data_IF_726713570304
#
_entry.id   IF_726713570304
#
_cell.length_a   1.000
_cell.length_b   1.000
_cell.length_c   1.000
_cell.angle_alpha   90.00
_cell.angle_beta   90.00
_cell.angle_gamma   90.00
#
_symmetry.space_group_name_H-M   'P 1'
#
loop_
_entity.id
_entity.type
_entity.pdbx_description
1 polymer ?
#
# COMPACT_ATOMS: atom_id res chain seq x y z
N UNK A 1 -8.40 1.20 -18.91
CA UNK A 1 -7.90 0.11 -19.81
C UNK A 1 -7.61 -1.39 -18.43
N UNK A 2 -8.49 -2.13 -18.60
CA UNK A 2 -7.76 -3.39 -17.79
C UNK A 2 -6.31 -3.54 -17.80
N UNK A 3 -5.49 -3.85 -16.63
CA UNK A 3 -3.97 -3.89 -16.38
C UNK A 3 -4.19 -4.85 -17.29
N UNK A 4 -2.77 -4.97 -18.05
CA UNK A 4 -2.43 -6.68 -18.80
C UNK A 4 -2.31 -7.61 -17.65
N UNK A 5 -2.54 -8.98 -18.08
CA UNK A 5 -2.37 -9.94 -17.13
C UNK A 5 -1.12 -9.88 -17.54
N UNK A 6 -0.17 -10.53 -16.16
CA UNK A 6 1.15 -10.68 -15.98
C UNK A 6 1.16 -12.02 -16.98
N UNK A 7 2.17 -12.91 -17.40
CA UNK A 7 2.36 -13.89 -17.81
C UNK A 7 3.68 -14.72 -17.90
N UNK A 8 4.42 -13.36 -17.75
CA UNK A 8 5.79 -14.20 -17.33
C UNK A 8 5.83 -15.36 -17.01
N UNK A 9 5.11 -16.13 -16.47
CA UNK A 9 5.76 -17.43 -15.65
C UNK A 9 5.38 -18.58 -16.66
N UNK A 10 4.41 -18.30 -17.16
CA UNK A 10 3.80 -19.37 -18.85
C UNK A 10 4.99 -18.99 -19.96
N UNK A 11 5.60 -17.75 -19.65
CA UNK A 11 6.66 -17.37 -20.58
C UNK A 11 7.68 -18.54 -20.54
N UNK A 12 8.25 -18.25 -19.03
CA UNK A 12 9.34 -19.22 -18.71
C UNK A 12 8.90 -20.94 -18.64
N UNK A 13 7.77 -21.47 -19.38
CA UNK A 13 7.25 -22.76 -19.20
C UNK A 13 6.78 -23.52 -17.72
N UNK A 14 6.75 -22.11 -16.72
CA UNK A 14 6.53 -22.14 -15.09
C UNK A 14 4.63 -22.76 -15.73
N UNK A 15 4.07 -23.54 -15.13
CA UNK A 15 2.52 -24.10 -15.00
C UNK A 15 2.30 -24.38 -13.75
N UNK A 16 0.68 -23.52 -13.33
CA UNK A 16 0.15 -24.00 -12.24
C UNK A 16 0.43 -22.86 -11.45
N UNK A 17 1.37 -21.52 -11.76
CA UNK A 17 1.17 -21.05 -10.77
C UNK A 17 0.89 -19.41 -11.10
N UNK A 18 -0.14 -19.50 -11.94
CA UNK A 18 -0.32 -18.15 -12.69
C UNK A 18 -1.19 -17.35 -11.41
N UNK A 19 -2.49 -18.35 -11.16
CA UNK A 19 -2.81 -17.56 -9.93
C UNK A 19 -1.62 -16.52 -9.02
N UNK A 20 -0.66 -17.45 -8.55
CA UNK A 20 -0.03 -16.65 -7.70
C UNK A 20 1.38 -15.85 -8.29
N UNK A 21 1.25 -15.45 -9.75
CA UNK A 21 2.60 -14.55 -10.29
C UNK A 21 2.50 -13.36 -9.73
N UNK A 22 1.73 -12.82 -9.29
CA UNK A 22 1.54 -11.43 -8.98
C UNK A 22 2.18 -11.85 -7.29
N UNK A 23 1.87 -12.63 -6.60
CA UNK A 23 2.76 -12.92 -5.36
C UNK A 23 4.15 -12.95 -5.36
N UNK A 24 4.18 -13.91 -6.03
CA UNK A 24 5.59 -14.39 -6.06
C UNK A 24 6.50 -13.25 -7.20
N UNK A 25 5.98 -12.51 -8.07
CA UNK A 25 6.79 -10.95 -8.27
C UNK A 25 6.74 -10.25 -7.20
N UNK A 26 5.84 -9.56 -6.31
CA UNK A 26 5.41 -9.26 -4.86
C UNK A 26 6.89 -9.47 -4.30
N UNK A 27 7.42 -10.52 -4.32
CA UNK A 27 8.54 -11.42 -3.57
C UNK A 27 10.08 -10.79 -3.55
N UNK A 28 9.97 -10.93 -4.87
CA UNK A 28 11.11 -9.79 -6.36
C UNK A 28 10.96 -8.64 -6.00
N UNK A 29 10.11 -7.87 -5.75
CA UNK A 29 9.86 -6.24 -5.49
C UNK A 29 10.49 -6.07 -4.49
N UNK A 30 10.10 -6.77 -2.72
CA UNK A 30 10.09 -6.49 -2.12
C UNK A 30 11.89 -7.30 -1.69
N UNK A 31 11.95 -8.47 -2.34
CA UNK A 31 13.48 -9.41 -2.09
C UNK A 31 13.38 -9.82 -0.27
N UNK A 32 11.89 -10.20 -0.49
CA UNK A 32 11.47 -10.87 1.03
C UNK A 32 11.84 -12.18 1.20
N UNK A 33 12.20 -12.73 2.11
CA UNK A 33 11.98 -14.69 1.81
C UNK A 33 11.06 -15.11 1.32
N UNK A 34 11.15 -15.65 0.43
CA UNK A 34 9.47 -16.62 0.06
C UNK A 34 9.68 -18.08 0.43
N UNK A 35 8.54 -18.89 0.90
CA UNK A 35 8.24 -20.08 0.57
C UNK A 35 7.24 -21.16 0.18
N UNK A 36 7.81 -21.63 -1.22
CA UNK A 36 6.97 -22.96 -1.88
C UNK A 36 6.71 -24.03 -0.64
N UNK A 37 5.46 -24.27 -0.92
CA UNK A 37 4.41 -25.29 -0.43
C UNK A 37 4.12 -26.12 -1.20
N UNK A 38 4.34 -27.62 -1.06
CA UNK A 38 3.55 -28.86 -2.08
C UNK A 38 4.23 -29.70 -2.19
N UNK A 39 3.27 -31.11 -2.59
CA UNK A 39 4.23 -32.46 -3.24
C UNK A 39 5.41 -32.57 -3.70
N UNK A 40 6.42 -33.49 -3.16
CA UNK A 40 7.41 -33.54 -4.76
C UNK A 40 6.89 -33.69 -5.83
N UNK A 41 7.44 -32.79 -6.90
CA UNK A 41 7.34 -33.23 -8.30
C UNK A 41 6.37 -31.83 -8.93
N UNK A 42 6.40 -31.11 -7.66
CA UNK A 42 5.24 -29.99 -8.09
C UNK A 42 5.74 -29.03 -9.06
N UNK A 43 6.30 -28.63 -9.19
CA UNK A 43 7.88 -27.55 -10.08
C UNK A 43 8.54 -26.72 -9.27
N UNK A 44 8.04 -26.57 -7.73
CA UNK A 44 8.89 -26.07 -7.16
C UNK A 44 10.38 -25.38 -7.49
N UNK A 45 11.02 -26.26 -7.38
CA UNK A 45 12.40 -26.23 -7.55
C UNK A 45 12.92 -25.66 -9.38
N UNK A 46 11.97 -26.02 -10.09
CA UNK A 46 11.79 -25.21 -11.66
C UNK A 46 11.37 -24.17 -11.81
N UNK A 47 10.42 -23.87 -10.84
CA UNK A 47 10.02 -22.10 -10.86
C UNK A 47 10.98 -21.33 -10.03
N UNK A 48 11.81 -21.81 -9.08
CA UNK A 48 12.88 -20.67 -8.35
C UNK A 48 13.79 -21.02 -9.64
N UNK A 49 14.88 -21.98 -10.19
CA UNK A 49 15.39 -22.25 -10.87
C UNK A 49 15.41 -21.07 -11.92
N UNK A 50 14.12 -21.42 -12.68
CA UNK A 50 13.57 -20.37 -14.29
C UNK A 50 13.66 -18.95 -13.94
N UNK A 51 12.93 -18.66 -12.55
CA UNK A 51 13.38 -17.49 -11.92
C UNK A 51 14.30 -16.79 -12.21
N UNK A 52 15.64 -17.40 -11.37
CA UNK A 52 16.57 -17.08 -10.94
C UNK A 52 17.50 -17.14 -12.41
N UNK A 53 17.44 -18.01 -13.59
CA UNK A 53 18.37 -17.90 -14.92
C UNK A 53 17.60 -16.52 -15.22
N UNK A 54 16.02 -16.80 -15.52
CA UNK A 54 15.73 -15.39 -15.89
C UNK A 54 15.69 -14.34 -15.94
N UNK A 55 16.13 -13.98 -14.58
CA UNK A 55 16.90 -12.52 -14.01
C UNK A 55 18.40 -12.51 -14.21
N UNK A 56 19.21 -13.10 -14.73
CA UNK A 56 20.36 -13.75 -14.62
C UNK A 56 21.44 -13.75 -13.56
N UNK A 57 20.42 -14.20 -12.48
CA UNK A 57 21.32 -14.39 -11.18
C UNK A 57 21.99 -14.92 -10.39
N UNK A 58 23.22 -14.67 -9.85
CA UNK A 58 24.06 -15.80 -9.58
C UNK A 58 23.44 -16.48 -8.52
N UNK A 59 22.86 -17.92 -8.99
CA UNK A 59 21.97 -18.78 -8.36
C UNK A 59 22.78 -19.77 -7.22
N UNK A 60 22.52 -20.42 -6.24
CA UNK A 60 22.79 -21.82 -5.35
C UNK A 60 21.60 -22.71 -5.33
N UNK A 61 21.90 -23.45 -5.43
CA UNK A 61 20.79 -24.31 -4.49
C UNK A 61 20.95 -25.40 -3.74
N UNK A 62 20.37 -25.63 -2.84
CA UNK A 62 20.26 -26.26 -2.16
C UNK A 62 19.68 -27.43 -1.48
N UNK A 63 20.32 -28.74 -1.12
CA UNK A 63 18.95 -29.42 -0.57
C UNK A 63 19.44 -29.53 1.06
N UNK A 64 18.47 -28.94 1.94
CA UNK A 64 18.74 -29.17 3.24
C UNK A 64 19.00 -30.54 4.20
N UNK A 65 18.41 -31.06 3.13
CA UNK A 65 18.32 -32.59 3.59
C UNK A 65 19.89 -33.38 3.53
N UNK A 66 20.86 -32.79 2.69
CA UNK A 66 21.66 -33.35 2.32
C UNK A 66 23.29 -32.37 2.42
N UNK A 67 22.87 -30.92 2.64
CA UNK A 67 24.06 -30.38 2.84
C UNK A 67 24.57 -30.16 4.31
N UNK A 68 25.89 -30.13 4.21
CA UNK A 68 26.82 -29.69 5.51
C UNK A 68 27.16 -28.58 5.45
N UNK A 69 28.07 -27.89 6.70
CA UNK A 69 28.02 -26.30 7.18
C UNK A 69 29.10 -26.03 6.13
N UNK A 70 30.08 -27.21 5.72
CA UNK A 70 31.60 -26.23 4.75
C UNK A 70 31.10 -26.75 3.45
N UNK A 71 29.88 -27.16 3.17
CA UNK A 71 29.25 -27.14 1.98
C UNK A 71 29.05 -25.22 1.73
N UNK A 72 28.30 -24.95 2.53
CA UNK A 72 27.77 -23.24 2.60
C UNK A 72 29.04 -22.19 2.78
N UNK A 73 29.76 -23.05 3.50
CA UNK A 73 30.61 -21.48 4.14
C UNK A 73 32.49 -21.76 3.17
N UNK A 74 32.54 -23.18 3.09
CA UNK A 74 33.65 -24.06 2.75
C UNK A 74 34.46 -24.38 3.27
N UNK A 75 35.92 -24.73 3.49
CA UNK A 75 36.54 -25.19 4.38
C UNK A 75 37.61 -24.62 4.84
N UNK A 76 37.72 -24.15 6.45
CA UNK A 76 38.53 -22.76 7.33
C UNK A 76 39.87 -23.65 6.92
N UNK A 77 40.76 -22.34 6.58
CA UNK A 77 42.40 -22.70 6.61
C UNK A 77 42.91 -21.40 7.59
N UNK A 78 44.31 -21.78 7.53
CA UNK A 78 44.99 -20.58 7.73
C UNK A 78 45.74 -19.35 6.91
N UNK A 79 45.35 -18.06 7.21
CA UNK A 79 46.02 -17.14 6.31
C UNK A 79 47.16 -17.43 6.31
N UNK A 80 47.74 -16.56 4.71
CA UNK A 80 49.97 -16.98 4.97
C UNK A 80 50.51 -16.28 6.18
N UNK A 81 49.65 -15.55 6.34
CA UNK A 81 50.62 -14.98 7.78
C UNK A 81 50.23 -14.87 8.84
N UNK A 82 49.61 -16.43 9.11
CA UNK A 82 48.99 -16.82 10.35
C UNK A 82 48.24 -15.85 11.32
N UNK A 83 47.28 -14.50 10.52
CA UNK A 83 46.79 -13.73 11.09
C UNK A 83 45.49 -14.13 11.36
N UNK A 84 44.57 -14.29 10.78
CA UNK A 84 42.92 -15.20 11.14
C UNK A 84 42.81 -16.58 10.24
N UNK A 85 41.70 -17.06 10.17
CA UNK A 85 41.02 -17.76 9.77
C UNK A 85 40.31 -17.60 8.25
N UNK A 86 40.93 -18.05 7.35
CA UNK A 86 40.10 -18.02 5.95
C UNK A 86 39.35 -19.10 5.41
N UNK A 87 38.62 -18.75 4.91
CA UNK A 87 37.27 -19.87 4.03
C UNK A 87 37.95 -20.59 3.12
N UNK A 88 38.03 -21.65 2.08
CA UNK A 88 38.53 -22.00 0.90
C UNK A 88 36.93 -22.16 -0.07
N UNK A 89 36.69 -20.67 -0.53
CA UNK A 89 35.50 -20.97 -1.38
C UNK A 89 35.52 -21.78 -2.55
N UNK A 90 34.25 -22.31 -2.64
CA UNK A 90 34.10 -23.17 -3.77
C UNK A 90 32.93 -22.66 -4.89
N UNK A 91 32.56 -22.89 -6.12
CA UNK A 91 31.14 -22.40 -6.78
C UNK A 91 30.03 -22.71 -6.01
N UNK A 92 30.23 -23.74 -5.28
CA UNK A 92 28.95 -24.50 -4.37
C UNK A 92 28.78 -23.52 -3.31
N UNK A 93 29.66 -22.62 -2.66
CA UNK A 93 29.78 -22.12 -1.53
C UNK A 93 28.96 -20.45 -1.68
N UNK A 94 28.21 -20.52 -0.77
CA UNK A 94 27.50 -19.07 -0.68
C UNK A 94 27.55 -17.96 -0.87
N UNK A 95 29.23 -17.56 -0.76
CA UNK A 95 30.08 -16.25 -0.91
C UNK A 95 29.97 -15.43 -2.75
N UNK A 96 29.43 -14.73 -2.45
CA UNK A 96 28.99 -13.75 -4.11
C UNK A 96 27.67 -14.33 -4.64
N UNK A 97 26.69 -15.43 -3.67
CA UNK A 97 25.39 -15.42 -4.24
C UNK A 97 24.36 -14.08 -4.31
N UNK A 98 23.81 -14.27 -5.24
CA UNK A 98 22.50 -13.15 -5.45
C UNK A 98 20.95 -13.81 -5.08
N UNK A 99 21.57 -15.20 -5.12
CA UNK A 99 19.98 -15.88 -5.07
C UNK A 99 20.41 -17.46 -4.38
N UNK A 100 19.22 -17.53 -3.32
CA UNK A 100 19.38 -19.10 -2.30
C UNK A 100 18.35 -19.58 -2.71
N UNK A 101 18.28 -20.72 -2.99
CA UNK A 101 17.08 -22.15 -2.82
C UNK A 101 17.69 -23.02 -1.74
N UNK A 102 16.86 -23.31 -0.95
CA UNK A 102 16.85 -24.03 0.07
C UNK A 102 15.49 -24.96 0.22
N UNK A 103 16.10 -26.23 -0.73
CA UNK A 103 14.77 -27.28 -0.90
C UNK A 103 14.49 -28.00 0.41
N UNK A 104 13.74 -28.43 0.26
CA UNK A 104 13.46 -29.91 1.56
C UNK A 104 13.77 -29.35 2.91
N UNK A 105 13.61 -27.91 3.42
CA UNK A 105 13.82 -27.77 4.57
C UNK A 105 13.32 -28.02 5.55
N UNK A 106 11.99 -28.69 5.25
CA UNK A 106 11.28 -30.05 6.32
C UNK A 106 11.79 -30.74 6.83
N UNK A 107 12.85 -31.89 6.11
CA UNK A 107 13.52 -32.96 6.15
C UNK A 107 14.71 -32.77 7.01
N UNK A 108 15.56 -31.02 7.51
CA UNK A 108 16.56 -31.52 7.66
C UNK A 108 16.17 -30.97 9.78
N UNK A 109 16.82 -31.51 10.62
CA UNK A 109 16.57 -31.47 11.87
C UNK A 109 16.40 -30.23 12.34
N UNK A 110 15.60 -30.11 13.45
CA UNK A 110 15.73 -28.39 13.97
C UNK A 110 17.23 -27.20 14.33
N UNK A 111 17.97 -27.96 14.49
CA UNK A 111 19.16 -27.67 14.78
C UNK A 111 20.24 -26.92 13.25
N UNK A 112 19.73 -28.00 12.25
CA UNK A 112 20.51 -27.32 10.98
C UNK A 112 19.26 -26.83 10.56
N UNK A 113 18.21 -26.51 10.52
CA UNK A 113 17.00 -25.58 10.10
C UNK A 113 17.66 -23.86 10.71
N UNK A 114 17.98 -24.03 12.08
CA UNK A 114 18.16 -22.71 12.63
C UNK A 114 19.23 -22.20 11.74
N UNK A 115 20.33 -22.92 11.64
CA UNK A 115 21.47 -22.50 10.57
C UNK A 115 21.42 -21.93 9.40
N UNK A 116 20.39 -22.66 8.49
CA UNK A 116 19.46 -21.81 7.20
C UNK A 116 18.83 -20.79 7.07
N UNK A 117 18.57 -20.55 8.43
CA UNK A 117 17.57 -19.64 9.12
C UNK A 117 18.48 -18.20 9.01
N UNK A 118 19.33 -17.87 9.74
CA UNK A 118 20.46 -16.58 9.45
C UNK A 118 21.18 -16.08 8.41
N UNK A 119 20.78 -17.43 7.51
CA UNK A 119 21.32 -17.06 6.00
C UNK A 119 19.77 -16.42 5.34
N UNK A 120 18.70 -17.32 5.46
CA UNK A 120 17.73 -16.81 4.65
C UNK A 120 16.75 -15.24 5.32
N UNK A 121 16.82 -14.97 6.95
CA UNK A 121 16.50 -14.06 7.18
C UNK A 121 17.13 -12.65 7.19
N UNK A 122 18.80 -12.98 7.83
CA UNK A 122 19.35 -11.87 8.15
C UNK A 122 20.37 -12.04 7.25
N UNK A 123 20.61 -12.54 6.18
CA UNK A 123 21.64 -12.40 4.76
C UNK A 123 22.58 -12.82 5.52
N UNK A 124 23.17 -13.80 6.19
CA UNK A 124 24.15 -13.52 7.50
C UNK A 124 24.48 -15.35 7.42
N UNK A 125 26.01 -15.46 7.09
CA UNK A 125 26.04 -16.75 7.68
C UNK A 125 27.62 -16.49 8.74
N UNK A 126 27.85 -17.36 10.23
CA UNK A 126 28.69 -17.09 10.94
C UNK A 126 28.53 -16.05 11.61
N UNK A 127 27.65 -15.00 11.29
CA UNK A 127 27.61 -13.73 11.41
C UNK A 127 28.33 -12.39 10.39
N UNK A 128 28.85 -13.34 9.19
CA UNK A 128 29.40 -12.52 8.37
C UNK A 128 27.82 -12.28 7.43
N UNK A 129 27.83 -10.94 6.80
CA UNK A 129 27.10 -10.21 6.37
C UNK A 129 27.10 -11.35 4.33
N UNK A 130 26.43 -11.34 4.00
CA UNK A 130 26.26 -11.31 2.34
C UNK A 130 25.74 -10.23 2.17
N UNK A 131 26.24 -9.53 1.43
CA UNK A 131 25.85 -8.14 0.90
C UNK A 131 25.42 -8.21 -0.40
N UNK A 132 25.82 -9.05 -1.51
CA UNK A 132 25.04 -9.79 -3.05
C UNK A 132 23.90 -10.47 -2.71
N UNK A 133 23.74 -11.02 -1.36
CA UNK A 133 22.59 -12.09 -1.41
C UNK A 133 21.66 -11.12 -1.72
N UNK A 134 20.28 -11.10 -2.58
CA UNK A 134 18.80 -10.62 -2.62
C UNK A 134 18.15 -11.64 -2.28
N UNK A 135 17.98 -12.68 -2.86
CA UNK A 135 16.55 -13.19 -3.27
C UNK A 135 16.97 -14.64 -1.85
N UNK A 136 16.18 -14.82 -1.16
CA UNK A 136 15.89 -16.16 -0.54
C UNK A 136 14.85 -17.05 -0.57
N UNK A 137 14.96 -18.17 -1.01
CA UNK A 137 14.16 -18.79 -0.76
C UNK A 137 14.17 -20.32 -0.38
N UNK A 138 12.76 -20.97 -0.20
CA UNK A 138 13.09 -22.30 0.25
C UNK A 138 11.90 -22.79 -0.01
N UNK A 139 11.88 -24.74 0.25
CA UNK A 139 10.81 -24.84 -0.64
C UNK A 139 10.47 -26.32 0.70
N UNK A 140 9.21 -26.32 0.68
CA UNK A 140 9.38 -28.01 1.70
C UNK A 140 7.94 -28.22 0.84
N UNK A 141 7.53 -29.89 1.70
CA UNK A 141 6.46 -30.83 1.58
C UNK A 141 5.83 -30.00 2.85
N UNK A 142 4.35 -29.86 2.33
CA UNK A 142 3.22 -29.81 3.41
C UNK A 142 3.65 -30.84 4.63
N UNK A 143 4.02 -30.49 6.19
CA UNK A 143 3.62 -30.90 7.02
C UNK A 143 2.17 -32.12 7.25
N UNK A 144 2.40 -33.11 7.12
CA UNK A 144 0.99 -34.07 7.31
C UNK A 144 0.66 -34.39 8.56
N UNK A 145 -0.66 -33.52 9.00
CA UNK A 145 -1.38 -34.00 9.85
C UNK A 145 -2.06 -35.34 9.88
N UNK A 146 -1.96 -35.98 9.14
CA UNK A 146 -3.04 -37.83 8.98
C UNK A 146 -1.90 -38.31 8.76
N UNK A 147 -2.02 -39.18 9.99
CA UNK A 147 -1.07 -40.78 9.81
C UNK A 147 -1.87 -41.85 9.60
N UNK A 148 -2.37 -41.31 8.71
CA UNK A 148 -3.82 -42.39 7.81
C UNK A 148 -3.74 -42.57 6.41
N UNK A 149 -2.81 -41.75 5.36
CA UNK A 149 -2.29 -42.20 4.56
C UNK A 149 -1.20 -43.40 4.43
N UNK A 150 -1.18 -44.47 3.49
CA UNK A 150 -0.70 -45.28 3.91
C UNK A 150 1.05 -44.71 3.04
N UNK A 151 1.11 -43.75 2.59
CA UNK A 151 2.07 -42.96 1.61
C UNK A 151 2.49 -41.74 2.70
N UNK A 152 2.10 -41.69 3.80
CA UNK A 152 2.82 -40.67 5.61
C UNK A 152 4.42 -40.62 4.84
N UNK A 153 4.63 -39.26 4.28
CA UNK A 153 5.85 -38.89 3.77
C UNK A 153 6.92 -38.92 5.03
N UNK A 154 7.26 -40.11 5.41
CA UNK A 154 8.38 -41.01 6.35
C UNK A 154 9.58 -39.36 6.70
N UNK A 155 9.45 -38.50 7.29
CA UNK A 155 10.42 -37.33 7.35
C UNK A 155 10.26 -36.26 7.12
N UNK A 156 8.80 -35.54 6.65
CA UNK A 156 8.80 -34.35 7.05
C UNK A 156 8.63 -33.74 8.28
N UNK A 157 9.48 -33.06 8.77
CA UNK A 157 9.73 -32.36 10.39
C UNK A 157 8.72 -30.13 9.85
N UNK A 158 7.63 -30.17 10.91
CA UNK A 158 7.01 -28.88 11.12
C UNK A 158 7.74 -28.28 11.13
N UNK A 159 8.04 -26.91 10.82
CA UNK A 159 8.30 -25.50 10.82
C UNK A 159 7.66 -25.15 12.15
N UNK A 160 8.93 -24.59 12.97
CA UNK A 160 9.07 -24.10 14.16
C UNK A 160 7.80 -22.21 13.74
N UNK A 161 6.99 -22.11 14.45
CA UNK A 161 6.39 -20.93 14.20
C UNK A 161 7.21 -19.45 14.18
N UNK A 162 8.20 -19.74 14.84
CA UNK A 162 8.96 -18.18 15.21
C UNK A 162 10.07 -18.72 13.94
N UNK A 163 10.53 -19.31 13.36
CA UNK A 163 10.98 -19.44 12.08
C UNK A 163 10.28 -19.35 10.61
N UNK A 164 9.18 -20.13 10.47
CA UNK A 164 7.98 -19.64 9.64
C UNK A 164 8.02 -18.37 9.71
N UNK A 165 8.06 -17.32 10.80
CA UNK A 165 7.81 -15.89 10.62
C UNK A 165 8.66 -15.26 10.12
N UNK A 166 10.07 -16.08 9.84
CA UNK A 166 11.00 -15.35 9.08
C UNK A 166 10.68 -15.07 7.57
N UNK A 167 10.13 -15.85 7.28
CA UNK A 167 9.60 -15.74 5.42
C UNK A 167 8.40 -14.77 5.27
N UNK A 168 8.68 -13.71 4.21
CA UNK A 168 7.37 -12.80 3.89
C UNK A 168 5.76 -13.83 3.26
N UNK A 169 6.11 -14.53 2.59
CA UNK A 169 5.25 -14.74 1.80
C UNK A 169 5.45 -16.74 1.77
N UNK A 170 4.07 -17.41 1.24
CA UNK A 170 4.19 -19.02 1.51
C UNK A 170 3.38 -19.21 -0.19
N UNK A 171 3.57 -19.86 -0.96
CA UNK A 171 2.88 -20.27 -2.39
C UNK A 171 2.98 -21.78 -1.80
N UNK A 172 1.67 -22.04 -2.17
CA UNK A 172 1.22 -23.35 -2.23
C UNK A 172 1.19 -23.73 -3.91
N UNK A 173 1.99 -24.80 -4.03
CA UNK A 173 1.97 -25.87 -5.70
C UNK A 173 0.66 -26.07 -5.45
N UNK A 174 0.64 -26.22 -6.74
CA UNK A 174 -1.09 -26.94 -7.49
C UNK A 174 -0.43 -28.48 -7.68
N UNK A 175 -1.35 -29.25 -7.11
CA UNK A 175 -1.02 -30.60 -7.65
C UNK A 175 -2.20 -31.00 -9.03
N UNK A 176 -1.65 -32.22 -9.81
CA UNK A 176 -2.16 -32.75 -11.00
C UNK A 176 -3.76 -32.21 -11.06
N UNK A 177 -4.24 -32.78 -9.93
CA UNK A 177 -5.72 -32.45 -9.76
C UNK A 177 -6.70 -30.49 -10.15
N UNK A 178 -5.61 -30.06 -9.69
CA UNK A 178 -5.59 -28.94 -9.65
C UNK A 178 -5.32 -28.21 -10.85
N UNK A 179 -4.61 -28.58 -12.06
CA UNK A 179 -4.29 -28.55 -13.23
C UNK A 179 -5.46 -28.11 -14.31
N UNK A 180 -5.59 -26.87 -15.20
CA UNK A 180 -6.38 -26.87 -16.46
C UNK A 180 -6.08 -27.81 -17.12
N UNK A 181 -6.61 -28.13 -18.56
CA UNK A 181 -6.32 -28.92 -19.34
C UNK A 181 -5.25 -28.60 -20.40
N UNK A 182 -5.20 -27.34 -20.69
CA UNK A 182 -4.59 -26.14 -20.69
C UNK A 182 -3.37 -26.69 -20.41
N UNK A 183 -2.80 -26.23 -18.72
CA UNK A 183 -2.00 -26.76 -18.52
C UNK A 183 -1.39 -28.39 -18.09
N UNK A 184 -1.91 -29.12 -17.78
CA UNK A 184 -1.85 -30.67 -18.10
C UNK A 184 -1.02 -31.04 -19.58
N UNK A 185 -1.87 -30.26 -20.24
CA UNK A 185 -1.03 -30.44 -22.19
C UNK A 185 0.53 -29.98 -22.02
N UNK A 186 0.80 -28.67 -21.69
CA UNK A 186 1.78 -28.03 -21.47
C UNK A 186 2.57 -28.87 -20.76
N UNK A 187 2.36 -29.01 -19.12
CA UNK A 187 3.76 -29.88 -18.55
C UNK A 187 3.96 -31.34 -19.42
N UNK A 188 2.94 -32.02 -19.86
CA UNK A 188 2.69 -33.38 -20.52
C UNK A 188 3.64 -33.10 -21.71
N UNK A 189 4.18 -31.37 -22.29
CA UNK A 189 5.05 -31.45 -23.36
C UNK A 189 6.17 -31.85 -23.25
N UNK A 190 6.88 -32.88 -24.06
CA UNK A 190 8.13 -33.44 -23.87
C UNK A 190 9.49 -31.94 -24.20
N UNK A 191 9.00 -31.43 -25.16
CA UNK A 191 9.54 -30.14 -25.40
C UNK A 191 10.20 -29.07 -24.40
N UNK A 192 9.47 -28.82 -23.51
CA UNK A 192 9.74 -28.17 -22.15
C UNK A 192 11.10 -28.46 -21.88
N UNK A 193 11.05 -29.88 -21.26
CA UNK A 193 12.57 -30.34 -20.36
C UNK A 193 14.07 -29.41 -21.25
N UNK A 194 14.37 -29.26 -19.91
CA UNK A 194 15.37 -28.46 -20.08
C UNK A 194 16.59 -27.07 -21.16
N UNK A 195 15.14 -26.63 -21.42
CA UNK A 195 15.35 -25.24 -21.49
C UNK A 195 15.84 -24.23 -20.54
N UNK A 196 17.05 -23.89 -20.35
CA UNK A 196 17.47 -22.76 -19.90
C UNK A 196 16.86 -21.42 -20.11
N UNK A 197 15.80 -20.82 -19.15
CA UNK A 197 15.16 -19.74 -19.47
C UNK A 197 16.68 -19.03 -19.61
N UNK A 198 16.62 -18.22 -21.14
CA UNK A 198 17.30 -17.13 -21.52
C UNK A 198 16.96 -16.08 -20.70
N UNK A 199 17.85 -14.99 -20.21
CA UNK A 199 18.03 -13.96 -19.90
C UNK A 199 16.80 -13.03 -20.13
N UNK A 200 15.56 -12.87 -19.26
CA UNK A 200 14.26 -12.33 -19.49
C UNK A 200 14.19 -10.80 -19.44
N UNK A 201 14.54 -9.74 -20.01
CA UNK A 201 15.33 -8.59 -19.87
C UNK A 201 13.87 -8.05 -19.73
N UNK A 202 13.05 -8.09 -20.32
CA UNK A 202 11.10 -8.08 -19.76
C UNK A 202 10.95 -7.86 -18.51
N UNK A 203 11.12 -9.03 -17.83
CA UNK A 203 10.81 -9.60 -16.69
C UNK A 203 12.15 -8.87 -15.62
N UNK A 204 13.22 -8.57 -15.85
CA UNK A 204 14.09 -7.90 -15.26
C UNK A 204 14.25 -6.06 -15.04
N UNK A 205 13.70 -5.91 -15.89
CA UNK A 205 13.09 -4.26 -16.10
C UNK A 205 11.88 -3.87 -15.68
N UNK A 206 11.19 -4.78 -15.41
CA UNK A 206 9.86 -4.76 -14.69
C UNK A 206 10.25 -4.66 -13.31
N UNK A 207 10.72 -6.13 -12.58
CA UNK A 207 11.02 -5.74 -11.66
C UNK A 207 12.13 -4.53 -10.72
N UNK A 208 12.92 -4.41 -11.14
CA UNK A 208 13.57 -2.91 -11.19
C UNK A 208 12.53 -1.82 -10.83
N UNK A 209 11.72 -1.90 -12.19
CA UNK A 209 11.26 -0.58 -12.05
C UNK A 209 10.03 -0.52 -11.05
N UNK A 210 9.36 -1.93 -10.69
CA UNK A 210 8.37 -1.83 -10.00
C UNK A 210 9.49 -1.79 -8.45
N UNK A 211 10.68 -2.03 -8.01
CA UNK A 211 11.24 -2.00 -6.95
C UNK A 211 11.49 -0.66 -6.43
N UNK A 212 12.09 -0.28 -7.47
CA UNK A 212 12.46 1.45 -7.54
C UNK A 212 10.88 2.35 -6.33
N UNK A 213 9.86 2.25 -7.70
CA UNK A 213 8.67 2.25 -7.30
C UNK A 213 8.04 2.19 -5.40
N UNK A 214 8.42 0.78 -5.56
CA UNK A 214 8.06 0.23 -4.02
C UNK A 214 8.93 0.82 -3.14
N UNK A 215 9.98 1.26 -3.03
CA UNK A 215 10.92 1.45 -2.41
C UNK A 215 10.82 3.50 -2.04
N UNK A 216 10.35 3.81 -2.95
CA UNK A 216 9.72 5.40 -2.32
C UNK A 216 9.05 5.62 -1.69
N UNK A 217 8.20 4.54 -2.20
CA UNK A 217 6.44 4.53 -1.19
C UNK A 217 6.73 3.89 0.33
N UNK A 218 7.90 3.47 0.53
CA UNK A 218 8.39 2.83 2.03
C UNK A 218 7.81 3.70 3.05
N UNK A 219 8.69 5.03 2.56
CA UNK A 219 8.16 6.18 3.56
C UNK A 219 6.64 6.56 4.09
N UNK A 220 6.26 6.54 2.69
CA UNK A 220 4.83 6.78 3.03
C UNK A 220 3.74 6.12 2.14
N UNK A 221 4.12 5.21 3.19
CA UNK A 221 2.92 4.02 2.47
C UNK A 221 1.36 4.65 2.66
N UNK A 222 0.87 3.87 1.08
CA UNK A 222 -0.44 4.17 1.02
C UNK A 222 -1.86 4.02 2.34
N UNK A 223 -2.51 4.84 3.09
CA UNK A 223 -2.99 4.50 3.60
C UNK A 223 -3.76 2.96 3.94
N UNK A 224 -4.64 3.14 2.74
CA UNK A 224 -5.89 2.05 2.30
C UNK A 224 -4.54 0.55 2.77
N UNK A 225 -3.57 0.59 2.24
CA UNK A 225 -2.56 -0.53 2.48
C UNK A 225 -2.76 -0.74 4.06
N UNK A 226 -2.09 0.28 5.01
CA UNK A 226 -2.36 -0.39 6.08
C UNK A 226 -3.48 -0.42 7.16
N UNK A 227 -4.31 0.02 6.67
CA UNK A 227 -5.87 -0.02 6.86
C UNK A 227 -6.50 -1.43 6.42
N UNK A 228 -6.05 -1.76 5.70
CA UNK A 228 -6.47 -3.04 5.10
C UNK A 228 -5.63 -4.53 5.85
N UNK A 229 -4.49 -3.95 6.59
CA UNK A 229 -3.59 -4.61 7.21
C UNK A 229 -3.93 -4.97 8.98
N UNK A 230 -3.88 -3.55 9.23
CA UNK A 230 -4.14 -3.53 10.57
C UNK A 230 -5.41 -3.94 10.99
N UNK A 231 -6.74 -4.16 9.85
CA UNK A 231 -7.92 -4.54 9.61
C UNK A 231 -7.84 -6.23 9.96
N UNK A 232 -7.22 -6.88 9.16
CA UNK A 232 -7.63 -8.27 8.68
C UNK A 232 -6.20 -8.46 10.06
N UNK A 233 -5.37 -7.94 10.57
CA UNK A 233 -4.75 -8.42 11.49
C UNK A 233 -5.71 -8.57 12.53
N UNK A 234 -6.16 -7.75 13.27
CA UNK A 234 -6.81 -7.04 14.07
C UNK A 234 -8.17 -8.60 14.23
N UNK A 235 -8.74 -8.53 12.67
CA UNK A 235 -9.69 -9.62 12.54
C UNK A 235 -9.43 -11.05 12.82
N UNK A 236 -8.17 -11.35 12.52
CA UNK A 236 -7.25 -12.46 12.84
C UNK A 236 -7.03 -13.00 14.07
N UNK A 237 -6.71 -12.04 14.94
CA UNK A 237 -6.09 -12.32 16.32
C UNK A 237 -7.51 -12.21 17.23
N UNK A 238 -8.17 -11.79 16.68
CA UNK A 238 -9.73 -11.58 17.20
C UNK A 238 -10.34 -13.01 17.28
N UNK A 239 -10.27 -13.62 16.01
CA UNK A 239 -10.63 -14.58 16.07
C UNK A 239 -9.71 -15.63 16.29
N UNK A 240 -8.60 -15.71 17.33
CA UNK A 240 -7.49 -16.43 17.88
C UNK A 240 -6.44 -16.91 17.03
N UNK A 241 -6.46 -16.67 15.78
CA UNK A 241 -5.40 -16.66 14.59
C UNK A 241 -4.05 -15.85 14.49
N UNK A 242 -3.18 -16.35 15.89
CA UNK A 242 -2.52 -15.45 15.75
C UNK A 242 -1.47 -15.33 15.10
N UNK A 243 -1.54 -13.63 15.00
CA UNK A 243 -0.44 -12.98 14.02
C UNK A 243 0.08 -11.93 14.50
N UNK A 244 1.77 -12.03 14.10
CA UNK A 244 2.47 -11.29 14.82
C UNK A 244 2.72 -9.84 14.38
N UNK A 245 3.57 -8.87 15.44
CA UNK A 245 3.99 -7.92 15.05
C UNK A 245 4.86 -7.64 13.64
N UNK A 246 5.74 -8.32 13.04
CA UNK A 246 6.31 -8.78 12.71
C UNK A 246 5.95 -8.98 11.43
N UNK A 247 4.79 -10.21 11.58
CA UNK A 247 4.28 -10.57 10.15
C UNK A 247 3.19 -9.32 9.51
N UNK A 248 2.84 -8.48 10.37
CA UNK A 248 1.97 -7.68 10.36
C UNK A 248 2.28 -6.92 9.03
N UNK A 249 3.93 -6.18 9.70
CA UNK A 249 4.74 -5.41 8.78
C UNK A 249 5.40 -6.07 7.28
N UNK A 250 5.41 -7.90 7.40
CA UNK A 250 5.49 -8.53 6.15
C UNK A 250 4.60 -8.49 5.25
N UNK A 251 3.20 -8.51 5.91
CA UNK A 251 1.97 -8.34 4.88
C UNK A 251 2.16 -6.82 4.09
N UNK A 252 2.09 -5.60 4.58
CA UNK A 252 1.63 -4.52 4.40
C UNK A 252 3.12 -4.25 3.57
N UNK A 253 4.37 -4.68 3.39
CA UNK A 253 4.91 -4.63 2.55
C UNK A 253 4.73 -5.42 1.08
N UNK A 254 4.31 -7.10 1.17
CA UNK A 254 4.32 -7.82 0.22
C UNK A 254 2.86 -7.12 -0.31
N UNK A 255 1.82 -6.65 0.34
CA UNK A 255 0.37 -6.16 -0.66
C UNK A 255 0.89 -4.53 -1.66
N UNK A 256 1.65 -3.89 -0.72
CA UNK A 256 2.17 -2.45 -0.93
C UNK A 256 3.17 -3.11 -2.63
N UNK A 257 3.55 -4.10 -2.54
CA UNK A 257 4.70 -4.08 -3.50
C UNK A 257 3.39 -4.70 -4.82
N UNK A 258 2.41 -5.83 -4.48
CA UNK A 258 1.30 -6.29 -5.53
C UNK A 258 0.63 -4.73 -5.64
N UNK A 259 0.32 -4.13 -5.14
CA UNK A 259 -0.28 -2.91 -5.52
C UNK A 259 0.76 -2.21 -6.61
N UNK A 260 1.76 -1.58 -6.39
CA UNK A 260 2.92 -1.59 -7.31
C UNK A 260 2.93 -1.71 -8.67
N UNK A 261 2.94 -3.41 -8.31
CA UNK A 261 3.06 -4.31 -9.67
C UNK A 261 1.63 -3.95 -10.72
N UNK A 262 0.45 -4.07 -9.70
CA UNK A 262 -0.40 -3.60 -10.39
C UNK A 262 -1.09 -2.00 -10.97
N UNK A 263 -0.26 -1.46 -10.49
CA UNK A 263 -0.88 0.26 -10.12
C UNK A 263 -2.02 0.44 -9.23
N UNK A 264 -2.59 -0.33 -8.73
CA UNK A 264 -3.38 -0.22 -8.06
C UNK A 264 -4.19 -1.56 -7.08
N UNK A 265 -4.29 -1.18 -5.94
CA UNK A 265 -4.80 -2.26 -4.88
C UNK A 265 -5.94 -3.01 -6.06
N UNK A 266 -6.14 -4.40 -6.06
CA UNK A 266 -7.35 -5.04 -6.32
C UNK A 266 -7.79 -6.07 -5.26
N UNK A 267 -9.18 -6.56 -4.96
CA UNK A 267 -9.61 -7.16 -4.51
C UNK A 267 -9.06 -8.96 -3.93
N UNK A 268 -9.36 -9.46 -5.51
CA UNK A 268 -8.65 -10.45 -5.27
C UNK A 268 -7.22 -11.01 -5.21
N UNK A 269 -6.62 -9.93 -5.40
CA UNK A 269 -4.87 -9.79 -5.39
C UNK A 269 -4.94 -9.83 -3.24
N UNK A 270 -5.47 -8.86 -3.02
CA UNK A 270 -5.61 -8.51 -1.38
C UNK A 270 -5.91 -9.87 -1.11
N UNK A 271 -7.33 -10.22 -1.18
CA UNK A 271 -7.92 -11.83 -0.72
C UNK A 271 -6.61 -12.96 -1.04
N UNK A 272 -5.82 -13.21 -2.16
CA UNK A 272 -4.57 -14.52 -2.25
C UNK A 272 -3.50 -14.09 -1.36
N UNK A 273 -3.41 -12.73 -1.11
CA UNK A 273 -1.80 -12.06 -0.40
C UNK A 273 -2.16 -12.35 1.09
N UNK A 274 -3.14 -11.96 1.66
CA UNK A 274 -3.59 -12.41 2.75
C UNK A 274 -3.39 -14.00 3.34
N UNK A 275 -3.91 -14.68 2.18
CA UNK A 275 -4.05 -16.13 2.28
C UNK A 275 -2.61 -16.82 2.38
N UNK A 276 -1.45 -16.12 1.11
CA UNK A 276 0.15 -16.53 0.80
C UNK A 276 0.72 -15.42 2.05
N UNK A 277 0.10 -14.56 3.43
CA UNK A 277 0.55 -14.28 3.79
C UNK A 277 1.35 -15.32 5.18
N UNK A 278 0.28 -16.20 5.70
CA UNK A 278 -0.30 -16.92 6.58
C UNK A 278 0.77 -18.12 6.99
N UNK A 279 1.65 -18.16 7.86
CA UNK A 279 2.86 -19.67 7.80
C UNK A 279 1.59 -20.65 8.02
N UNK A 280 0.22 -20.98 8.81
CA UNK A 280 -0.18 -21.75 9.86
C UNK A 280 0.13 -22.96 8.86
N UNK A 281 0.08 -23.45 7.45
CA UNK A 281 0.52 -24.81 7.03
C UNK A 281 1.47 -24.83 7.12
N UNK A 282 2.79 -24.34 7.34
CA UNK A 282 4.20 -24.63 7.46
C UNK A 282 3.97 -26.01 8.94
N UNK A 283 3.50 -25.79 9.25
CA UNK A 283 3.43 -27.16 10.90
C UNK A 283 2.04 -27.42 11.27
N UNK A 284 1.60 -27.59 9.53
CA UNK A 284 0.02 -28.39 9.89
C UNK A 284 -1.18 -27.08 10.67
N UNK A 285 -1.30 -26.32 10.46
CA UNK A 285 -2.79 -25.45 11.01
C UNK A 285 -2.92 -25.11 9.86
N UNK A 286 -4.63 -25.20 10.52
CA UNK A 286 -5.23 -25.34 9.16
C UNK A 286 -5.86 -24.09 9.64
N UNK A 287 -6.76 -23.27 9.10
CA UNK A 287 -7.45 -21.78 8.88
C UNK A 287 -8.61 -21.82 8.30
N UNK A 288 -9.62 -22.50 8.56
CA UNK A 288 -11.03 -22.11 8.33
C UNK A 288 -11.17 -21.10 7.59
N UNK A 289 -11.58 -21.43 6.10
CA UNK A 289 -12.08 -20.20 5.06
C UNK A 289 -12.82 -19.56 5.41
N UNK A 290 -13.67 -19.70 6.65
CA UNK A 290 -14.73 -18.26 6.74
C UNK A 290 -14.25 -17.55 7.87
N UNK A 291 -13.27 -17.78 8.35
CA UNK A 291 -12.66 -16.88 9.37
C UNK A 291 -11.36 -15.85 8.27
N UNK A 292 -11.08 -16.45 7.32
CA UNK A 292 -10.29 -15.80 6.67
C UNK A 292 -10.68 -14.86 5.93
N UNK A 293 -12.61 -15.33 4.98
CA UNK A 293 -12.94 -14.75 4.37
C UNK A 293 -13.35 -13.34 4.75
N UNK A 294 -14.26 -13.65 6.10
CA UNK A 294 -14.45 -12.46 7.31
C UNK A 294 -13.39 -11.21 8.02
N UNK A 295 -11.76 -11.87 7.71
CA UNK A 295 -10.98 -10.79 7.84
C UNK A 295 -11.19 -10.29 6.43
N UNK A 296 -10.93 -10.69 6.04
CA UNK A 296 -10.61 -10.37 4.49
C UNK A 296 -11.46 -9.22 4.12
N UNK A 297 -12.93 -9.21 3.93
CA UNK A 297 -14.32 -8.62 4.04
C UNK A 297 -13.99 -7.26 5.03
N UNK A 298 -13.76 -7.32 6.18
CA UNK A 298 -13.43 -6.54 6.96
C UNK A 298 -12.40 -5.37 6.75
N UNK A 299 -11.24 -5.84 6.30
CA UNK A 299 -10.00 -6.02 5.76
C UNK A 299 -9.72 -4.72 4.65
N UNK A 300 -11.24 -5.33 3.61
CA UNK A 300 -10.95 -4.86 2.23
C UNK A 300 -11.66 -3.17 2.23
N UNK A 301 -13.15 -3.70 3.19
CA UNK A 301 -14.25 -2.51 3.49
C UNK A 301 -13.31 -1.34 4.21
N UNK A 302 -12.18 -1.59 5.35
CA UNK A 302 -11.67 -0.47 5.66
C UNK A 302 -10.79 0.41 4.75
N UNK A 303 -10.08 -0.39 3.83
CA UNK A 303 -9.21 -0.26 3.13
C UNK A 303 -9.76 0.43 1.54
N UNK A 304 -11.41 0.38 1.63
CA UNK A 304 -11.76 1.00 -0.12
C UNK A 304 -12.78 2.16 0.60
N UNK A 305 -12.79 2.25 1.97
CA UNK A 305 -13.25 2.69 2.72
C UNK A 305 -12.96 4.42 2.95
N UNK A 306 -11.79 4.78 2.11
CA UNK A 306 -10.75 5.68 2.19
C UNK A 306 -11.32 7.09 1.53
N UNK A 307 -11.91 6.73 0.44
CA UNK A 307 -13.08 8.03 0.10
C UNK A 307 -14.07 8.70 0.87
N UNK A 308 -14.35 8.06 1.97
CA UNK A 308 -15.23 8.67 2.67
C UNK A 308 -14.80 9.03 4.40
N UNK A 309 -13.67 8.70 4.26
CA UNK A 309 -12.47 9.31 5.66
C UNK A 309 -12.13 10.90 5.28
N UNK A 310 -12.10 11.16 3.89
CA UNK A 310 -11.26 12.35 3.28
C UNK A 310 -12.82 13.28 4.07
N UNK A 311 -14.33 12.90 3.39
CA UNK A 311 -15.30 13.52 4.10
C UNK A 311 -15.25 13.70 5.49
N UNK A 312 -15.06 13.01 5.77
CA UNK A 312 -15.08 12.92 7.37
C UNK A 312 -14.09 14.17 8.50
N UNK A 313 -13.07 14.04 7.78
CA UNK A 313 -12.05 14.85 8.11
C UNK A 313 -12.22 16.69 7.53
N UNK A 314 -13.10 16.37 6.28
CA UNK A 314 -13.03 17.72 5.74
C UNK A 314 -14.68 18.37 6.67
N UNK A 315 -15.62 17.82 7.04
CA UNK A 315 -16.63 17.79 8.18
C UNK A 315 -16.19 18.18 9.49
N UNK A 316 -15.19 17.28 10.23
CA UNK A 316 -14.61 17.87 11.27
C UNK A 316 -13.67 18.75 11.51
N UNK A 317 -12.99 19.30 10.33
CA UNK A 317 -12.14 20.47 10.74
C UNK A 317 -13.28 21.56 10.45
N UNK A 318 -12.93 22.76 11.77
CA UNK A 318 -13.88 23.70 11.92
C UNK A 318 -13.30 25.15 10.81
N UNK A 319 -11.97 24.96 10.40
CA UNK A 319 -11.49 26.35 9.79
C UNK A 319 -11.94 26.15 8.40
N UNK A 320 -12.58 27.11 7.70
CA UNK A 320 -12.66 27.10 6.26
C UNK A 320 -11.76 27.10 4.91
N UNK A 321 -10.53 27.77 5.50
CA UNK A 321 -9.26 27.39 4.93
C UNK A 321 -8.78 25.95 5.29
N UNK A 322 -8.87 25.58 6.00
CA UNK A 322 -8.23 23.97 6.15
C UNK A 322 -8.85 23.09 5.86
N UNK A 323 -10.58 23.16 5.52
CA UNK A 323 -11.41 22.51 5.03
C UNK A 323 -10.90 22.96 3.17
N UNK A 324 -10.69 23.87 2.27
CA UNK A 324 -10.03 23.94 1.30
C UNK A 324 -8.90 22.69 0.81
N UNK A 325 -7.89 23.03 2.15
CA UNK A 325 -6.81 22.40 2.27
C UNK A 325 -6.92 20.94 2.22
N UNK A 326 -8.19 20.25 2.94
CA UNK A 326 -8.65 18.77 2.60
C UNK A 326 -9.27 18.76 1.21
N UNK A 327 -9.91 19.97 0.69
CA UNK A 327 -10.40 19.44 -0.51
C UNK A 327 -9.81 19.27 -1.41
N UNK A 328 -8.51 19.83 -1.20
CA UNK A 328 -7.61 19.99 -2.78
C UNK A 328 -6.70 18.76 -2.22
N UNK A 329 -6.51 18.48 -1.55
CA UNK A 329 -5.07 17.53 -1.14
C UNK A 329 -5.77 15.85 -0.99
N UNK A 330 -7.01 16.01 -0.64
CA UNK A 330 -7.23 14.72 -0.39
C UNK A 330 -8.43 14.23 -1.52
N UNK A 331 -8.86 14.96 -2.11
CA UNK A 331 -10.01 14.54 -2.91
C UNK A 331 -9.79 13.57 -4.47
N UNK A 332 -10.56 12.69 -4.21
CA UNK A 332 -10.23 11.61 -5.08
C UNK A 332 -10.48 11.98 -6.70
N UNK A 333 -11.41 12.60 -6.89
CA UNK A 333 -12.24 12.77 -8.11
C UNK A 333 -13.12 14.22 -8.04
N UNK A 334 -13.43 14.78 -9.65
CA UNK A 334 -14.01 15.89 -9.58
C UNK A 334 -15.91 15.64 -8.86
N UNK A 335 -16.42 14.34 -9.11
CA UNK A 335 -17.54 14.13 -8.75
C UNK A 335 -17.52 14.06 -7.18
N UNK A 336 -16.92 13.21 -6.49
CA UNK A 336 -16.65 13.24 -5.35
C UNK A 336 -16.62 14.79 -4.85
N UNK A 337 -15.94 15.50 -5.05
CA UNK A 337 -15.58 16.52 -4.75
C UNK A 337 -16.90 18.11 -5.27
N UNK A 338 -17.75 17.45 -6.13
CA UNK A 338 -18.90 18.31 -6.14
C UNK A 338 -19.85 18.32 -5.40
N UNK A 339 -20.02 16.73 -5.23
CA UNK A 339 -20.53 16.27 -3.76
C UNK A 339 -20.48 16.68 -2.58
N UNK A 340 -19.08 16.73 -2.34
CA UNK A 340 -18.73 16.95 -1.13
C UNK A 340 -18.90 18.60 -1.10
N UNK A 341 -18.67 19.76 -2.19
CA UNK A 341 -19.27 20.68 -2.03
C UNK A 341 -20.67 21.49 -1.36
N UNK A 342 -21.45 20.58 -2.35
CA UNK A 342 -22.80 20.17 -1.81
C UNK A 342 -23.33 20.07 -0.51
N UNK A 343 -22.61 18.98 0.16
CA UNK A 343 -23.15 18.69 1.65
C UNK A 343 -22.11 19.88 2.28
N UNK A 344 -21.03 20.21 2.12
CA UNK A 344 -20.19 21.39 3.12
C UNK A 344 -21.26 22.89 3.03
N UNK A 345 -21.74 22.89 2.03
CA UNK A 345 -22.40 24.46 1.76
C UNK A 345 -23.88 24.21 2.64
N UNK A 346 -24.37 23.07 2.13
CA UNK A 346 -26.02 22.93 2.71
C UNK A 346 -25.72 22.49 4.39
N UNK A 347 -24.35 22.41 4.73
CA UNK A 347 -23.95 21.72 6.58
C UNK A 347 -23.57 23.32 7.19
N UNK A 348 -22.66 24.18 6.78
CA UNK A 348 -22.10 25.27 7.39
C UNK A 348 -23.39 26.71 7.59
N UNK A 349 -23.26 27.42 8.22
CA UNK A 349 -23.92 28.37 8.28
C UNK A 349 -24.29 29.77 7.60
N UNK A 350 -25.35 30.27 7.26
CA UNK A 350 -25.33 31.25 5.71
C UNK A 350 -24.20 32.06 4.67
N UNK A 351 -23.82 32.92 6.18
CA UNK A 351 -22.03 33.66 6.43
C UNK A 351 -21.30 32.56 5.89
N UNK A 352 -20.99 31.56 6.79
CA UNK A 352 -19.35 30.59 6.12
C UNK A 352 -19.39 30.18 4.51
N UNK A 353 -20.70 29.42 4.27
CA UNK A 353 -21.05 29.30 3.38
C UNK A 353 -20.71 30.01 1.55
N UNK A 354 -21.45 31.42 1.80
CA UNK A 354 -21.30 32.09 1.21
C UNK A 354 -19.87 33.09 1.21
N UNK A 355 -19.05 33.13 2.48
CA UNK A 355 -17.62 33.57 2.34
C UNK A 355 -16.60 32.07 1.72
N UNK A 356 -17.13 31.25 1.78
CA UNK A 356 -16.32 29.73 1.11
C UNK A 356 -16.46 30.17 -0.14
N UNK A 357 -17.85 30.00 -0.48
CA UNK A 357 -18.22 30.52 -2.06
C UNK A 357 -17.70 31.83 -2.60
N UNK A 358 -17.54 32.49 -2.00
CA UNK A 358 -17.10 33.95 -2.41
C UNK A 358 -15.90 33.95 -2.86
N UNK A 359 -14.74 33.02 -1.89
CA UNK A 359 -13.25 33.12 -2.07
C UNK A 359 -12.77 31.66 -2.93
N UNK A 360 -14.01 30.81 -3.45
CA UNK A 360 -13.32 29.72 -4.17
C UNK A 360 -13.37 30.08 -5.57
N UNK A 361 -14.76 30.15 -6.07
CA UNK A 361 -15.45 31.07 -7.22
C UNK A 361 -14.49 31.05 -8.52
N UNK A 362 -13.99 31.88 -8.30
CA UNK A 362 -12.95 32.39 -8.89
C UNK A 362 -11.92 31.09 -9.40
N UNK A 363 -11.14 30.43 -8.33
CA UNK A 363 -10.45 29.41 -9.15
C UNK A 363 -11.44 27.97 -9.25
N UNK A 364 -12.68 27.91 -9.00
CA UNK A 364 -13.63 26.84 -9.72
C UNK A 364 -13.75 27.13 -11.18
N UNK A 365 -14.19 28.22 -11.32
CA UNK A 365 -14.19 28.87 -12.91
C UNK A 365 -12.92 28.45 -14.11
N UNK A 366 -11.78 28.68 -13.28
CA UNK A 366 -10.37 28.53 -13.68
C UNK A 366 -10.31 27.21 -13.87
N UNK A 367 -11.09 25.76 -13.65
CA UNK A 367 -10.76 24.29 -13.15
C UNK A 367 -9.50 24.26 -12.52
N UNK A 368 -9.52 25.02 -11.36
CA UNK A 368 -8.47 24.82 -10.60
C UNK A 368 -8.58 24.15 -8.93
N UNK A 369 -9.90 23.72 -8.95
CA UNK A 369 -10.67 22.92 -8.21
C UNK A 369 -10.88 21.58 -8.08
N UNK A 370 -10.92 20.67 -7.62
CA UNK A 370 -10.91 19.19 -8.45
C UNK A 370 -12.57 18.80 -8.07
N UNK A 371 -13.39 19.24 -8.77
CA UNK A 371 -15.09 19.94 -8.83
C UNK A 371 -15.70 19.74 -10.16
N UNK A 372 -16.79 19.42 -10.61
CA UNK A 372 -17.52 19.19 -11.57
C UNK A 372 -18.18 20.51 -11.54
N UNK A 373 -19.13 20.57 -12.81
CA UNK A 373 -20.05 21.64 -13.59
C UNK A 373 -20.63 22.34 -12.67
N UNK A 374 -21.56 21.05 -12.14
CA UNK A 374 -22.31 21.24 -10.93
C UNK A 374 -21.60 22.15 -9.34
N UNK A 375 -20.66 21.30 -8.92
CA UNK A 375 -20.27 22.48 -7.78
C UNK A 375 -19.51 23.86 -8.18
N UNK A 376 -19.36 24.10 -9.59
CA UNK A 376 -18.57 25.45 -9.81
C UNK A 376 -20.31 26.23 -10.15
N UNK A 377 -21.36 25.91 -10.31
CA UNK A 377 -22.58 26.20 -10.30
C UNK A 377 -22.98 26.56 -9.40
N UNK A 378 -22.94 25.81 -8.10
CA UNK A 378 -23.52 25.99 -6.97
C UNK A 378 -22.94 26.80 -6.00
N UNK A 379 -21.11 26.77 -6.64
CA UNK A 379 -20.12 28.14 -5.53
C UNK A 379 -20.82 29.29 -6.22
N UNK A 380 -20.84 29.55 -7.50
CA UNK A 380 -21.29 30.74 -8.38
C UNK A 380 -22.63 31.12 -7.91
N UNK A 381 -24.07 30.53 -7.57
CA UNK A 381 -25.14 30.60 -7.03
C UNK A 381 -24.81 31.75 -5.77
N UNK A 382 -23.95 31.14 -4.80
CA UNK A 382 -24.15 32.19 -3.57
C UNK A 382 -22.71 33.19 -3.89
N UNK A 383 -21.34 32.64 -4.53
CA UNK A 383 -20.64 34.02 -4.66
C UNK A 383 -21.55 35.09 -5.35
N UNK A 384 -22.53 34.60 -6.44
CA UNK A 384 -22.96 36.04 -7.29
C UNK A 384 -23.57 37.12 -6.34
N UNK A 385 -24.58 36.51 -5.05
CA UNK A 385 -25.19 37.20 -4.03
C UNK A 385 -24.00 38.38 -3.32
N UNK A 386 -22.77 37.52 -3.60
CA UNK A 386 -22.31 38.55 -2.62
C UNK A 386 -21.30 39.30 -4.11
N UNK A 387 -21.58 39.32 -4.89
CA UNK A 387 -20.87 40.28 -5.85
C UNK A 387 -21.42 40.94 -6.54
N UNK A 388 -22.82 40.82 -6.27
CA UNK A 388 -24.05 42.18 -7.14
C UNK A 388 -24.75 42.61 -5.86
N UNK A 389 -24.26 43.28 -4.70
CA UNK A 389 -24.59 44.18 -3.87
C UNK A 389 -24.62 46.08 -4.51
N UNK A 390 -26.32 45.66 -4.49
CA UNK A 390 -26.97 47.22 -4.90
C UNK A 390 -28.17 46.76 -3.61
N UNK A 391 -27.88 47.68 -2.57
CA UNK A 391 -29.25 47.82 -1.35
C UNK A 391 -29.10 49.25 -0.83
N UNK A 392 -30.57 49.77 -0.54
CA UNK A 392 -30.24 50.65 0.75
C UNK A 392 -30.76 50.47 1.58
N UNK A 393 -29.94 50.43 2.51
CA UNK A 393 -29.86 49.99 4.45
C UNK A 393 -30.80 50.70 5.05
N UNK A 394 -32.06 51.15 5.51
CA UNK A 394 -32.70 51.77 6.18
C UNK A 394 -32.90 50.99 7.50
N UNK A 395 -32.45 51.96 8.85
CA UNK A 395 -33.17 51.97 9.87
C UNK A 395 -33.44 52.66 11.25
N UNK A 396 -34.19 52.39 12.18
CA UNK A 396 -34.63 53.05 12.82
C UNK A 396 -34.11 53.08 14.43
N UNK A 397 -33.91 53.88 15.01
CA UNK A 397 -32.89 54.01 16.51
C UNK A 397 -34.40 54.66 17.76
N UNK A 398 -34.66 53.72 18.62
CA UNK A 398 -35.41 54.71 19.55
C UNK A 398 -35.01 55.39 20.95
N UNK A 399 -34.58 56.55 20.45
CA UNK A 399 -33.78 57.62 21.35
C UNK A 399 -33.48 59.09 21.00
N UNK A 400 -33.02 60.16 22.23
CA UNK A 400 -33.10 61.54 21.44
C UNK A 400 -31.58 61.53 20.65
N UNK A 401 -30.60 60.99 19.87
CA UNK A 401 -29.09 60.55 19.45
C UNK A 401 -29.42 59.82 17.91
N UNK A 402 -29.13 61.07 16.74
CA UNK A 402 -29.23 60.27 15.65
C UNK A 402 -27.55 60.21 15.23
N UNK A 403 -27.66 58.47 14.91
CA UNK A 403 -26.04 57.83 14.70
C UNK A 403 -26.08 58.23 13.34
N UNK A 404 -25.17 58.98 12.39
CA UNK A 404 -25.50 58.96 11.11
C UNK A 404 -25.31 57.88 9.95
N UNK A 405 -24.98 56.32 10.34
CA UNK A 405 -24.76 55.57 9.85
C UNK A 405 -25.03 54.10 10.87
N UNK A 406 -25.47 52.95 10.10
CA UNK A 406 -26.19 51.53 10.71
C UNK A 406 -25.03 51.31 11.98
N UNK A 407 -25.67 50.54 12.94
CA UNK A 407 -24.36 50.19 14.06
C UNK A 407 -23.37 49.35 13.80
N UNK A 408 -23.90 48.24 12.88
CA UNK A 408 -22.97 47.30 12.22
C UNK A 408 -22.07 48.14 11.25
N UNK A 409 -22.16 48.96 10.61
CA UNK A 409 -21.42 49.78 9.90
C UNK A 409 -19.95 50.37 10.29
N UNK A 410 -20.25 50.45 11.87
CA UNK A 410 -18.84 50.85 12.32
C UNK A 410 -18.25 49.59 13.08
N UNK A 411 -18.77 48.50 13.23
CA UNK A 411 -17.96 47.18 13.24
C UNK A 411 -17.51 46.97 11.98
N UNK A 412 -17.68 47.27 10.91
CA UNK A 412 -17.26 46.74 9.61
C UNK A 412 -16.42 47.91 9.43
N UNK A 413 -16.60 48.89 9.73
CA UNK A 413 -15.07 50.34 9.35
C UNK A 413 -14.21 50.18 9.94
N UNK A 414 -14.44 49.18 11.45
CA UNK A 414 -12.67 49.00 12.19
C UNK A 414 -12.29 47.86 11.74
N UNK A 415 -13.15 47.02 11.26
CA UNK A 415 -12.24 45.19 10.72
C UNK A 415 -12.07 46.05 9.58
N UNK A 416 -11.75 46.87 8.57
CA UNK A 416 -11.55 47.13 7.00
C UNK A 416 -10.77 48.08 7.45
N UNK A 417 -10.45 48.65 8.44
CA UNK A 417 -9.29 49.85 8.90
C UNK A 417 -7.93 49.23 8.59
N UNK A 418 -7.68 48.02 9.36
CA UNK A 418 -6.76 47.24 9.38
C UNK A 418 -6.41 45.98 7.78
N UNK A 419 -6.67 46.09 6.95
CA UNK A 419 -6.90 45.83 5.72
C UNK A 419 -6.01 46.36 4.80
N UNK A 420 -5.67 45.97 3.60
CA UNK A 420 -5.33 46.98 2.43
C UNK A 420 -5.41 46.34 1.11
N UNK A 421 -5.47 47.12 0.01
CA UNK A 421 -5.41 46.54 -0.82
C UNK A 421 -6.64 45.14 -1.61
N UNK A 422 -5.81 44.23 -2.46
CA UNK A 422 -7.33 43.24 -2.54
C UNK A 422 -8.02 42.65 -1.90
N UNK A 423 -7.18 42.38 -0.38
CA UNK A 423 -7.84 41.97 0.44
C UNK A 423 -9.11 42.58 1.45
N UNK A 424 -8.53 43.89 1.40
CA UNK A 424 -9.46 44.60 1.88
C UNK A 424 -10.72 45.36 0.95
N UNK A 425 -10.83 45.35 -0.40
CA UNK A 425 -11.70 45.00 -1.24
C UNK A 425 -12.36 43.75 -1.16
N UNK A 426 -11.98 42.92 -0.77
CA UNK A 426 -13.08 41.39 -0.71
C UNK A 426 -13.61 41.69 0.66
N UNK A 427 -13.12 41.94 1.72
CA UNK A 427 -13.12 42.37 3.14
C UNK A 427 -14.79 43.01 2.99
N UNK A 428 -14.24 44.12 2.15
CA UNK A 428 -15.93 45.26 1.98
C UNK A 428 -16.98 44.50 1.06
N UNK A 429 -16.49 43.90 0.35
CA UNK A 429 -17.60 43.12 -0.40
C UNK A 429 -18.52 42.42 0.19
N UNK A 430 -17.82 41.50 1.09
CA UNK A 430 -18.45 40.27 1.91
C UNK A 430 -19.28 40.76 2.71
N UNK A 431 -18.27 42.29 3.68
CA UNK A 431 -19.06 42.60 4.89
C UNK A 431 -20.24 43.46 4.54
N UNK A 432 -20.30 44.21 3.59
CA UNK A 432 -21.27 44.93 3.07
C UNK A 432 -22.31 43.98 2.42
N UNK A 433 -22.27 42.75 2.11
CA UNK A 433 -23.55 41.97 1.59
C UNK A 433 -24.00 41.36 2.55
N UNK A 434 -22.87 41.06 4.22
CA UNK A 434 -23.38 41.03 5.67
C UNK A 434 -24.66 42.11 5.67
N UNK A 435 -24.07 43.02 6.03
CA UNK A 435 -25.03 44.12 6.24
C UNK A 435 -26.64 44.17 5.83
N UNK A 436 -26.46 43.90 4.43
CA UNK A 436 -27.75 43.90 3.29
C UNK A 436 -28.48 42.59 4.06
N UNK A 437 -28.05 41.81 4.37
CA UNK A 437 -28.47 40.31 4.57
C UNK A 437 -28.97 40.00 6.07
N UNK A 438 -28.80 41.73 7.02
CA UNK A 438 -28.65 41.57 8.37
C UNK A 438 -28.00 40.19 9.11
N UNK A 439 -27.04 40.08 8.46
CA UNK A 439 -26.65 38.96 8.84
C UNK A 439 -25.24 39.65 10.90
N UNK A 440 -25.52 38.19 11.77
CA UNK A 440 -25.17 38.75 12.64
C UNK A 440 -23.23 38.72 12.69
N UNK A 441 -22.48 40.40 12.92
CA UNK A 441 -20.94 40.44 12.78
C UNK A 441 -20.36 40.50 13.98
N UNK A 442 -20.83 39.51 15.06
CA UNK A 442 -20.11 38.96 16.20
C UNK A 442 -18.28 38.31 15.80
N UNK A 443 -18.21 37.76 14.85
CA UNK A 443 -16.80 36.82 14.40
C UNK A 443 -16.89 36.82 13.40
N UNK A 444 -16.83 38.33 12.51
CA UNK A 444 -16.80 39.02 11.30
C UNK A 444 -15.26 38.82 10.63
N UNK A 445 -14.14 39.43 12.10
CA UNK A 445 -12.98 38.89 12.04
C UNK A 445 -12.31 37.64 11.78
N UNK A 446 -13.12 36.73 12.30
CA UNK A 446 -12.48 35.27 12.22
C UNK A 446 -12.54 34.76 11.12
N UNK A 447 -13.76 35.15 10.35
CA UNK A 447 -14.69 34.35 9.43
C UNK A 447 -13.64 35.13 7.85
N UNK A 448 -13.57 36.69 7.91
CA UNK A 448 -12.46 37.40 7.26
C UNK A 448 -11.13 36.58 6.93
N UNK A 449 -10.69 36.35 8.28
CA UNK A 449 -9.20 35.60 8.08
C UNK A 449 -9.39 34.00 7.56
N UNK A 450 -10.52 33.07 7.94
CA UNK A 450 -10.67 31.95 7.28
C UNK A 450 -10.70 32.35 5.54
N UNK A 451 -11.68 33.50 5.45
CA UNK A 451 -11.88 33.76 3.74
C UNK A 451 -10.68 34.35 3.23
N UNK A 452 -9.47 35.19 3.69
CA UNK A 452 -8.57 35.29 3.26
C UNK A 452 -7.35 33.93 3.18
N UNK A 453 -7.52 33.23 4.02
CA UNK A 453 -6.71 32.22 4.19
C UNK A 453 -6.68 31.25 2.83
N UNK A 454 -8.31 31.18 2.72
CA UNK A 454 -8.68 30.17 1.40
C UNK A 454 -7.97 30.74 0.13
N UNK A 455 -8.56 32.18 -0.09
CA UNK A 455 -7.16 32.85 -1.17
C UNK A 455 -5.74 32.65 -1.65
N UNK A 456 -5.21 32.66 0.14
CA UNK A 456 -3.92 32.65 0.12
C UNK A 456 -3.69 31.15 -0.52
N UNK A 457 -4.25 30.25 -0.31
CA UNK A 457 -3.81 28.56 -0.46
C UNK A 457 -4.24 28.56 -1.87
N UNK A 458 -4.91 29.32 -2.60
CA UNK A 458 -5.17 29.13 -3.84
C UNK A 458 -4.18 29.37 -4.92
N UNK A 459 -3.65 31.05 -4.40
CA UNK A 459 -2.66 31.84 -4.76
C UNK A 459 -1.54 30.86 -4.91
N UNK A 460 -0.92 30.08 -4.17
CA UNK A 460 0.06 29.35 -3.51
C UNK A 460 0.19 28.41 -5.04
N UNK A 461 -0.84 27.45 -5.21
CA UNK A 461 -1.09 26.82 -6.49
C UNK A 461 -0.71 27.18 -8.18
N UNK A 462 -1.41 28.59 -7.68
CA UNK A 462 -1.00 29.23 -9.47
C UNK A 462 0.79 29.69 -10.13
N UNK A 463 1.20 29.21 -8.61
CA UNK A 463 2.64 29.81 -8.68
C UNK A 463 3.56 28.92 -8.81
N UNK A 464 3.00 27.16 -8.68
CA UNK A 464 3.41 26.35 -9.46
C UNK A 464 3.11 25.61 -10.65
#
# INVERSE_FOLDING_TARGET
MPTPKLTYLQELGVFGFDRFETIILAALVTEDPMMLIGRSGTGKTFLLNSLSEALGLEHRHYNASLISFDDLVGFPYPDAENSGVKFLETPATVWGAESVLIDEISRCKPEHQNRLFSLVHERRIQGISLGNLRFRWAAMNPASTDQSDLESYTGSEPLDPALADRFSLFVQAVDWDDLSDQERNAVTSPAGEGKLAAINERLKTHIQTCRLRFLQQLEHCPQGVLDYVTTAVTALNGARVRISPRRARLMARSLLAARVLQGSLQEKTARLMLGCSLPHVTWGGDIAKNVLDAAHRLAWEAASNTPERWVDLLFAEPRLDRKLAVLINQCPGPDEGTQAIAQLLASESRERSAAFAFALYPAAVMGKLPIGSEGVNDLGRLASAVLSVDAEVTWTERGNTVAPHHPGYDACARLLSDLRGARAERAKQFLSWCLVEQISLVRADELEKEMDGCVRLLKKQVSV
#
